data_IF_205972398022
#
_entry.id   IF_205972398022
#
_cell.length_a   1.000
_cell.length_b   1.000
_cell.length_c   1.000
_cell.angle_alpha   90.00
_cell.angle_beta   90.00
_cell.angle_gamma   90.00
#
_symmetry.space_group_name_H-M   'P 1'
#
loop_
_entity.id
_entity.type
_entity.pdbx_description
1 polymer ?
#
# COMPACT_ATOMS: atom_id res chain seq x y z
N UNK A 1 -13.08 -54.57 8.60
CA UNK A 1 -13.52 -54.05 9.72
C UNK A 1 -12.50 -53.89 11.04
N UNK A 2 -12.14 -52.94 11.35
CA UNK A 2 -11.52 -51.91 12.49
C UNK A 2 -10.39 -52.51 12.57
N UNK A 3 -9.61 -51.34 12.09
CA UNK A 3 -8.18 -51.06 12.69
C UNK A 3 -8.22 -49.43 12.34
N UNK A 4 -9.03 -48.39 12.34
CA UNK A 4 -9.04 -47.15 12.00
C UNK A 4 -9.86 -46.10 13.12
N UNK A 5 -9.96 -46.82 14.52
CA UNK A 5 -10.27 -45.35 15.51
C UNK A 5 -9.38 -45.44 16.54
N UNK A 6 -8.45 -46.43 16.84
CA UNK A 6 -6.92 -46.51 17.84
C UNK A 6 -6.28 -45.75 17.49
N UNK A 7 -5.78 -45.75 16.41
CA UNK A 7 -4.37 -45.00 16.35
C UNK A 7 -5.03 -43.54 16.00
N UNK A 8 -6.44 -42.82 15.69
CA UNK A 8 -6.25 -41.58 15.72
C UNK A 8 -6.53 -40.93 17.05
N UNK A 9 -6.80 -42.04 18.35
CA UNK A 9 -7.05 -41.47 18.97
C UNK A 9 -5.37 -41.21 20.57
N UNK A 10 -4.68 -42.07 19.80
CA UNK A 10 -3.16 -42.12 20.46
C UNK A 10 -2.49 -40.94 19.43
N UNK A 11 -2.95 -40.18 18.41
CA UNK A 11 -2.21 -38.58 18.04
C UNK A 11 -2.74 -37.54 18.64
N UNK A 12 -3.99 -37.72 19.30
CA UNK A 12 -4.61 -36.60 19.78
C UNK A 12 -4.16 -36.27 21.76
N UNK A 13 -3.68 -37.23 22.50
CA UNK A 13 -3.13 -37.53 23.51
C UNK A 13 -1.58 -37.29 23.46
N UNK A 14 -1.12 -37.21 22.37
CA UNK A 14 0.98 -36.35 22.51
C UNK A 14 0.76 -35.05 22.04
N UNK A 15 -0.25 -34.74 21.77
CA UNK A 15 -0.07 -32.97 21.91
C UNK A 15 -0.17 -32.13 22.69
N UNK A 16 -0.64 -32.90 23.89
CA UNK A 16 -1.60 -31.91 25.12
C UNK A 16 -0.49 -31.76 26.49
N UNK A 17 1.03 -32.53 26.31
CA UNK A 17 1.66 -32.35 26.88
C UNK A 17 3.06 -31.65 27.45
N UNK A 18 2.88 -30.54 26.66
CA UNK A 18 4.33 -29.64 26.40
C UNK A 18 3.45 -28.24 26.97
N UNK A 19 2.70 -28.19 27.99
CA UNK A 19 2.29 -26.98 28.80
C UNK A 19 2.55 -27.50 30.27
N UNK A 20 3.55 -27.42 30.77
CA UNK A 20 3.84 -27.56 32.38
C UNK A 20 3.42 -25.65 32.72
N UNK A 21 2.69 -25.75 33.60
CA UNK A 21 2.45 -24.62 34.71
C UNK A 21 3.03 -25.18 35.77
N UNK A 22 4.77 -24.26 36.50
CA UNK A 22 4.82 -23.97 37.51
C UNK A 22 4.89 -22.77 37.60
N UNK A 23 4.35 -21.73 38.59
CA UNK A 23 4.71 -21.64 39.84
C UNK A 23 3.72 -21.49 40.56
N UNK A 24 3.57 -21.96 42.37
CA UNK A 24 2.79 -22.59 43.35
C UNK A 24 2.23 -21.16 43.61
N UNK A 25 1.01 -21.51 43.56
CA UNK A 25 0.39 -20.68 45.12
C UNK A 25 0.88 -21.06 46.05
N UNK A 26 1.14 -20.11 46.82
CA UNK A 26 1.36 -19.96 48.35
C UNK A 26 1.38 -18.96 48.97
N UNK A 27 0.26 -18.44 49.75
CA UNK A 27 -0.25 -18.01 51.13
C UNK A 27 0.38 -16.96 51.71
N UNK A 28 -0.07 -15.83 51.52
CA UNK A 28 -0.15 -15.17 52.85
C UNK A 28 -0.44 -13.69 53.01
N UNK A 29 -1.94 -13.44 53.31
CA UNK A 29 -2.19 -12.34 53.41
C UNK A 29 -1.75 -11.23 54.71
N UNK A 30 -0.42 -10.67 54.37
CA UNK A 30 -0.47 -9.54 55.66
C UNK A 30 0.09 -8.10 55.34
N UNK A 31 -0.42 -7.14 55.11
CA UNK A 31 0.23 -5.87 54.83
C UNK A 31 0.77 -5.33 55.72
N UNK A 32 1.79 -4.51 54.39
CA UNK A 32 2.97 -3.39 54.82
C UNK A 32 2.73 -3.02 54.08
N UNK A 33 2.33 -1.88 54.52
CA UNK A 33 2.27 -0.15 54.05
C UNK A 33 4.46 0.01 53.72
N UNK A 34 4.76 -0.06 52.66
CA UNK A 34 6.58 0.73 52.16
C UNK A 34 6.02 1.72 51.83
N UNK A 35 6.07 2.89 52.52
CA UNK A 35 6.77 4.35 52.49
C UNK A 35 8.16 3.88 52.41
N UNK A 36 8.56 4.30 51.17
CA UNK A 36 10.21 4.43 50.95
C UNK A 36 10.52 4.77 48.98
N UNK A 37 10.85 6.07 49.09
CA UNK A 37 10.99 6.33 47.72
C UNK A 37 12.44 5.74 47.81
N UNK A 38 12.64 4.77 46.06
CA UNK A 38 13.53 4.20 45.55
C UNK A 38 13.60 4.85 44.33
N UNK A 39 14.42 5.99 44.08
CA UNK A 39 14.98 6.61 43.05
C UNK A 39 15.90 5.40 42.38
N UNK A 40 15.21 4.90 41.52
CA UNK A 40 16.31 4.19 40.63
C UNK A 40 16.72 5.09 39.48
N UNK A 41 17.75 5.62 39.47
CA UNK A 41 18.33 6.08 38.64
C UNK A 41 18.48 5.30 37.02
N UNK A 42 17.98 5.37 36.47
CA UNK A 42 17.82 4.58 34.78
C UNK A 42 18.65 5.30 34.26
N UNK A 43 19.85 5.87 34.17
CA UNK A 43 21.02 6.65 33.53
C UNK A 43 22.03 5.47 32.37
N UNK A 44 21.63 4.35 33.04
CA UNK A 44 22.99 3.10 31.73
C UNK A 44 22.11 2.03 30.90
N UNK A 45 20.87 1.78 31.36
CA UNK A 45 20.46 0.85 30.14
C UNK A 45 20.28 1.25 28.98
N UNK A 46 19.44 2.55 28.46
CA UNK A 46 19.28 3.16 27.50
C UNK A 46 19.98 3.25 25.91
N UNK A 47 21.36 3.54 26.21
CA UNK A 47 22.47 3.39 25.41
C UNK A 47 23.04 2.18 25.19
N UNK A 48 22.67 1.20 25.69
CA UNK A 48 23.37 0.23 25.55
C UNK A 48 21.98 -1.11 24.80
N UNK A 49 20.76 -0.50 24.80
CA UNK A 49 20.05 -1.23 24.44
C UNK A 49 19.34 -0.46 22.83
N UNK A 50 20.01 0.82 22.55
CA UNK A 50 20.02 1.57 21.54
C UNK A 50 20.94 0.82 20.42
N UNK A 51 22.18 1.07 21.21
CA UNK A 51 23.20 0.52 20.54
C UNK A 51 22.98 -0.74 20.09
N UNK A 52 22.66 -1.64 20.60
CA UNK A 52 21.97 -3.00 20.33
C UNK A 52 21.32 -2.97 18.74
N UNK A 53 19.98 -2.53 18.92
CA UNK A 53 18.84 -2.43 18.14
C UNK A 53 19.73 -1.26 16.85
N UNK A 54 20.48 -0.60 16.56
CA UNK A 54 21.11 -0.02 15.81
C UNK A 54 21.92 -1.09 14.93
N UNK A 55 23.04 -1.97 15.68
CA UNK A 55 23.47 -2.68 15.20
C UNK A 55 22.92 -4.24 14.49
N UNK A 56 20.86 -3.98 14.69
CA UNK A 56 20.61 -5.28 14.14
C UNK A 56 19.69 -5.15 13.21
N UNK A 57 19.71 -3.24 12.78
CA UNK A 57 19.09 -2.54 11.61
C UNK A 57 20.23 -2.46 10.73
N UNK A 58 21.47 -2.63 11.33
CA UNK A 58 22.36 -2.35 10.30
C UNK A 58 23.06 -3.82 9.38
N UNK A 59 22.64 -4.79 10.46
CA UNK A 59 22.89 -6.34 9.82
C UNK A 59 21.48 -6.63 9.19
N UNK A 60 20.40 -5.89 9.38
CA UNK A 60 19.23 -6.33 8.20
C UNK A 60 19.52 -5.36 7.02
N UNK A 61 19.89 -4.89 6.91
CA UNK A 61 19.93 -3.87 5.68
C UNK A 61 21.06 -4.46 4.94
N UNK A 62 21.97 -5.17 5.76
CA UNK A 62 23.39 -6.17 5.32
C UNK A 62 23.19 -7.34 4.63
N UNK A 63 22.02 -8.15 5.08
CA UNK A 63 21.07 -9.27 4.44
C UNK A 63 21.49 -9.59 3.44
N UNK A 64 21.80 -10.56 3.12
CA UNK A 64 21.53 -11.03 1.52
C UNK A 64 20.90 -12.32 1.74
N UNK A 65 19.90 -11.96 1.30
CA UNK A 65 18.90 -13.52 1.07
C UNK A 65 19.13 -14.39 0.07
N UNK A 66 19.44 -15.89 -0.13
CA UNK A 66 19.89 -16.64 -0.86
C UNK A 66 19.68 -16.64 -1.79
N UNK A 67 17.84 -16.77 -1.91
CA UNK A 67 17.02 -16.64 -2.97
C UNK A 67 16.49 -15.34 -4.07
N UNK A 68 16.83 -14.48 -3.62
CA UNK A 68 16.93 -12.93 -3.97
C UNK A 68 18.35 -12.75 -4.81
N UNK A 69 19.64 -13.43 -4.01
CA UNK A 69 21.05 -13.47 -4.48
C UNK A 69 21.12 -13.62 -5.84
N UNK A 70 20.38 -15.08 -5.87
CA UNK A 70 20.53 -15.97 -7.08
C UNK A 70 19.72 -15.58 -8.43
N UNK A 71 18.42 -14.47 -8.25
CA UNK A 71 18.29 -13.61 -9.20
C UNK A 71 19.09 -12.23 -8.92
N UNK A 72 20.52 -12.53 -9.69
CA UNK A 72 21.20 -11.22 -10.43
C UNK A 72 21.15 -10.05 -10.07
N UNK A 73 21.89 -9.05 -8.94
CA UNK A 73 21.64 -8.17 -9.09
C UNK A 73 21.52 -7.47 -10.19
N UNK A 74 20.10 -7.00 -10.37
CA UNK A 74 19.50 -6.87 -11.57
C UNK A 74 19.99 -5.34 -11.96
N UNK A 75 20.58 -4.86 -12.74
CA UNK A 75 21.17 -3.47 -12.61
C UNK A 75 19.76 -2.93 -13.13
N UNK A 76 19.05 -1.66 -12.29
CA UNK A 76 17.48 -1.21 -12.67
C UNK A 76 18.33 0.12 -13.15
N UNK A 77 18.27 0.06 -14.35
CA UNK A 77 18.11 0.82 -15.63
C UNK A 77 16.96 2.39 -15.59
N UNK A 78 17.35 3.43 -15.34
CA UNK A 78 16.29 4.83 -15.00
C UNK A 78 15.51 4.74 -16.31
N UNK A 79 14.32 4.46 -16.54
CA UNK A 79 13.27 4.72 -17.80
C UNK A 79 12.63 5.96 -17.62
N UNK A 80 12.20 6.44 -18.52
CA UNK A 80 11.19 7.83 -18.72
C UNK A 80 10.49 7.75 -18.32
N UNK A 81 9.21 8.32 -17.50
CA UNK A 81 7.88 8.25 -16.91
C UNK A 81 7.29 8.84 -18.42
N UNK A 82 6.53 8.17 -19.08
CA UNK A 82 5.93 8.65 -19.99
C UNK A 82 5.18 10.27 -20.16
N UNK A 83 5.00 11.02 -20.78
CA UNK A 83 3.76 12.37 -20.59
C UNK A 83 2.63 12.13 -20.96
N UNK A 84 1.77 11.21 -19.87
CA UNK A 84 0.68 10.79 -20.43
C UNK A 84 -0.04 10.23 -19.35
N UNK A 85 -1.46 11.13 -19.27
CA UNK A 85 -2.24 11.07 -17.93
C UNK A 85 -3.80 9.88 -18.50
N UNK A 86 -3.80 9.08 -17.60
CA UNK A 86 -4.76 8.14 -17.64
C UNK A 86 -6.13 8.21 -17.25
N UNK A 87 -7.03 8.52 -17.16
CA UNK A 87 -8.03 8.70 -16.39
C UNK A 87 -9.50 7.96 -16.55
N UNK A 88 -10.49 7.40 -15.72
CA UNK A 88 -11.37 6.91 -16.26
C UNK A 88 -12.45 7.11 -15.74
N UNK A 89 -13.71 7.35 -16.75
CA UNK A 89 -15.24 7.76 -16.13
C UNK A 89 -16.42 6.63 -16.85
N UNK A 90 -17.35 6.51 -16.00
CA UNK A 90 -17.97 5.24 -16.67
C UNK A 90 -18.67 5.22 -17.73
N UNK A 91 -19.35 6.73 -18.57
CA UNK A 91 -19.56 6.95 -19.62
C UNK A 91 -19.03 8.52 -19.74
N UNK A 92 -18.34 8.81 -21.54
CA UNK A 92 -18.26 10.19 -21.80
C UNK A 92 -19.78 10.99 -21.95
N UNK A 93 -21.03 9.79 -22.04
CA UNK A 93 -21.54 10.79 -22.52
C UNK A 93 -22.61 11.33 -21.38
N UNK A 94 -22.11 11.00 -19.99
CA UNK A 94 -23.11 11.53 -18.62
C UNK A 94 -21.45 11.31 -17.27
N UNK A 95 -20.95 12.53 -17.88
CA UNK A 95 -20.02 13.14 -16.62
C UNK A 95 -20.65 14.17 -16.11
N UNK A 96 -20.72 14.34 -14.93
CA UNK A 96 -21.02 15.30 -13.48
C UNK A 96 -20.41 16.17 -13.93
N UNK A 97 -20.56 17.51 -13.62
CA UNK A 97 -20.19 18.95 -13.21
C UNK A 97 -19.05 18.40 -12.83
N UNK A 98 -19.19 18.00 -11.46
CA UNK A 98 -17.91 17.99 -10.31
C UNK A 98 -16.73 17.43 -11.10
N UNK A 99 -17.16 16.21 -11.32
CA UNK A 99 -16.14 15.43 -12.07
C UNK A 99 -15.32 15.98 -13.28
N UNK A 100 -15.65 16.53 -13.89
CA UNK A 100 -15.40 17.55 -15.42
C UNK A 100 -14.40 18.46 -15.14
N UNK A 101 -14.97 19.50 -13.81
CA UNK A 101 -14.12 20.11 -12.96
C UNK A 101 -12.64 19.94 -12.88
N UNK A 102 -12.92 18.48 -12.09
CA UNK A 102 -11.74 17.27 -11.35
C UNK A 102 -10.58 16.72 -13.02
N UNK A 103 -11.40 15.88 -14.13
CA UNK A 103 -10.82 15.95 -15.24
C UNK A 103 -9.94 17.27 -15.71
N UNK A 104 -11.24 18.23 -15.70
CA UNK A 104 -9.93 19.64 -15.86
C UNK A 104 -8.89 20.39 -15.43
N UNK A 105 -8.87 20.63 -13.89
CA UNK A 105 -7.86 20.35 -13.29
C UNK A 105 -6.52 19.42 -13.55
N UNK A 106 -6.53 18.33 -13.97
CA UNK A 106 -5.19 17.74 -14.05
C UNK A 106 -5.14 18.37 -15.41
N UNK A 107 -6.00 18.28 -16.75
CA UNK A 107 -5.53 19.67 -18.07
C UNK A 107 -5.00 20.30 -17.98
N UNK A 108 -5.75 21.22 -16.91
CA UNK A 108 -5.19 22.60 -17.39
C UNK A 108 -3.70 22.78 -16.72
N UNK A 109 -3.75 22.32 -15.44
CA UNK A 109 -2.26 21.93 -14.58
C UNK A 109 -1.12 21.59 -15.58
N UNK A 110 -1.35 20.39 -16.32
CA UNK A 110 -0.51 19.79 -16.91
C UNK A 110 -0.89 20.24 -18.51
N UNK A 111 -0.54 21.02 -19.24
CA UNK A 111 -0.93 21.11 -20.42
C UNK A 111 0.24 20.73 -21.13
N UNK A 112 1.40 19.78 -21.01
CA UNK A 112 2.44 19.68 -21.68
C UNK A 112 2.36 17.97 -21.71
N UNK A 113 1.12 17.13 -20.58
CA UNK A 113 0.66 15.99 -20.76
C UNK A 113 -0.24 15.82 -21.76
N UNK A 114 -0.04 14.61 -22.22
CA UNK A 114 -1.50 13.83 -23.15
C UNK A 114 -2.34 13.81 -22.37
N UNK A 115 -3.61 14.37 -21.79
CA UNK A 115 -4.70 13.60 -21.24
C UNK A 115 -5.44 12.13 -22.47
N UNK A 116 -5.51 11.22 -21.15
CA UNK A 116 -6.54 10.23 -21.94
C UNK A 116 -7.63 9.86 -21.52
N UNK A 117 -9.13 9.81 -21.87
CA UNK A 117 -10.28 10.01 -21.06
C UNK A 117 -10.52 8.35 -21.38
N UNK A 118 -10.56 7.57 -20.94
CA UNK A 118 -11.11 6.15 -21.39
C UNK A 118 -12.80 5.82 -20.63
N UNK A 119 -13.38 4.93 -21.55
CA UNK A 119 -14.75 4.65 -20.64
C UNK A 119 -14.51 2.66 -20.76
N UNK A 120 -15.50 1.86 -20.77
CA UNK A 120 -15.47 1.05 -20.71
C UNK A 120 -15.10 -0.11 -21.62
N UNK A 121 -15.44 0.49 -22.82
CA UNK A 121 -15.42 0.12 -24.26
C UNK A 121 -14.25 0.04 -24.41
N UNK A 122 -13.62 1.62 -24.36
CA UNK A 122 -12.30 1.61 -24.77
C UNK A 122 -11.30 0.57 -23.59
N UNK A 123 -11.54 0.09 -22.46
CA UNK A 123 -10.73 -0.49 -21.10
C UNK A 123 -10.62 -1.63 -21.75
N UNK A 124 -12.11 -2.06 -22.23
CA UNK A 124 -12.18 -3.94 -22.70
C UNK A 124 -11.28 -3.95 -23.99
N UNK A 125 -10.83 -3.18 -25.17
CA UNK A 125 -10.28 -3.02 -26.37
C UNK A 125 -9.37 -3.07 -26.34
N UNK A 126 -8.62 -2.12 -24.77
CA UNK A 126 -7.50 -2.26 -24.53
C UNK A 126 -6.92 -3.42 -23.65
N UNK A 127 -7.35 -3.80 -23.02
CA UNK A 127 -7.36 -5.28 -22.55
C UNK A 127 -7.40 -6.56 -23.64
N UNK A 128 -7.84 -6.81 -24.70
CA UNK A 128 -7.74 -7.74 -25.29
C UNK A 128 -7.17 -7.30 -26.37
N UNK A 129 -6.33 -6.12 -26.83
CA UNK A 129 -5.23 -6.19 -27.57
C UNK A 129 -4.08 -6.37 -26.86
N UNK A 130 -3.52 -5.60 -25.40
CA UNK A 130 -2.56 -5.33 -25.18
C UNK A 130 -2.20 -7.02 -23.72
N UNK A 131 -3.46 -7.38 -23.16
CA UNK A 131 -3.52 -8.35 -22.19
C UNK A 131 -4.25 -9.40 -22.62
N UNK A 132 -4.18 -9.59 -23.91
CA UNK A 132 -4.70 -11.12 -24.28
C UNK A 132 -4.48 -12.09 -23.72
N UNK A 133 -3.13 -12.43 -23.13
CA UNK A 133 -2.77 -13.14 -22.43
C UNK A 133 -2.99 -13.68 -20.73
N UNK A 134 -3.83 -12.79 -20.47
CA UNK A 134 -4.75 -12.97 -19.12
C UNK A 134 -6.33 -12.15 -19.48
N UNK A 135 -6.55 -12.68 -20.29
CA UNK A 135 -7.75 -11.50 -20.61
C UNK A 135 -9.40 -13.13 -20.24
N UNK A 136 -8.57 -14.08 -19.98
CA UNK A 136 -9.75 -15.20 -18.87
C UNK A 136 -9.89 -14.73 -18.16
N UNK A 137 -8.81 -14.09 -16.97
CA UNK A 137 -8.44 -13.64 -15.92
C UNK A 137 -9.56 -12.18 -15.64
N UNK A 138 -9.43 -11.51 -16.63
CA UNK A 138 -9.88 -10.35 -16.48
C UNK A 138 -11.51 -10.71 -17.06
N UNK A 139 -12.04 -11.61 -17.76
CA UNK A 139 -13.17 -11.86 -18.08
C UNK A 139 -14.68 -12.10 -17.08
N UNK A 140 -13.38 -13.14 -15.78
CA UNK A 140 -14.39 -13.46 -14.86
C UNK A 140 -14.39 -12.10 -13.29
N UNK A 141 -13.49 -11.20 -13.75
CA UNK A 141 -13.93 -10.09 -12.90
C UNK A 141 -15.08 -9.40 -12.71
N UNK A 142 -15.72 -9.26 -11.58
CA UNK A 142 -16.75 -8.10 -11.52
C UNK A 142 -16.37 -6.88 -12.09
N UNK A 143 -17.42 -6.08 -12.52
CA UNK A 143 -17.00 -4.37 -12.87
C UNK A 143 -15.72 -3.30 -12.48
N UNK A 144 -15.85 -3.37 -10.73
CA UNK A 144 -14.69 -2.48 -10.20
C UNK A 144 -14.17 -3.11 -10.56
N UNK A 145 -13.75 -4.42 -10.33
CA UNK A 145 -12.49 -5.51 -10.26
C UNK A 145 -11.81 -5.10 -11.62
N UNK A 146 -12.53 -5.16 -12.21
CA UNK A 146 -11.55 -4.74 -13.94
C UNK A 146 -11.26 -3.26 -14.41
N UNK A 147 -11.79 -2.41 -13.32
CA UNK A 147 -11.08 -1.08 -13.82
C UNK A 147 -10.31 -0.97 -12.77
N UNK A 148 -9.98 -2.11 -11.49
CA UNK A 148 -8.59 -1.70 -10.87
C UNK A 148 -7.77 -2.84 -11.61
N UNK A 149 -7.84 -3.95 -12.34
CA UNK A 149 -7.10 -4.50 -13.14
C UNK A 149 -6.69 -3.81 -14.28
N UNK A 150 -7.37 -2.89 -15.18
CA UNK A 150 -6.68 -2.15 -15.86
C UNK A 150 -6.08 -1.24 -15.67
N UNK A 151 -6.17 -0.64 -14.41
CA UNK A 151 -5.59 0.47 -13.90
C UNK A 151 -3.47 -0.10 -14.19
N UNK A 152 -3.67 -1.01 -13.21
CA UNK A 152 -2.28 -1.82 -13.72
C UNK A 152 -1.64 -2.05 -14.62
N UNK A 153 -2.50 -2.85 -15.86
CA UNK A 153 -2.10 -2.76 -17.25
C UNK A 153 -1.65 -1.78 -17.72
N UNK A 154 -2.97 -0.65 -17.97
CA UNK A 154 -2.02 0.76 -18.14
C UNK A 154 -0.54 0.95 -18.24
N UNK A 155 -0.55 1.40 -17.07
CA UNK A 155 0.86 2.11 -16.27
C UNK A 155 1.35 0.93 -16.94
N UNK A 156 1.47 -0.73 -16.87
CA UNK A 156 2.52 -1.72 -16.74
C UNK A 156 3.27 -1.38 -19.12
N UNK A 157 1.75 -1.15 -19.27
CA UNK A 157 2.15 -1.18 -21.10
C UNK A 157 2.64 0.22 -21.33
N UNK A 158 2.08 1.77 -21.00
CA UNK A 158 2.43 3.06 -21.54
C UNK A 158 3.16 3.33 -20.78
N UNK A 159 3.11 2.70 -19.04
CA UNK A 159 3.56 4.35 -18.34
C UNK A 159 2.62 5.54 -18.12
N UNK A 160 3.25 6.60 -17.40
CA UNK A 160 2.50 8.07 -17.20
C UNK A 160 2.13 7.88 -16.03
N UNK A 161 0.78 8.32 -15.88
CA UNK A 161 0.11 8.65 -14.78
C UNK A 161 -0.87 8.06 -14.54
N UNK A 162 -1.53 7.47 -13.65
CA UNK A 162 -3.27 7.24 -13.57
C UNK A 162 -3.61 8.08 -11.95
N UNK A 163 -5.09 8.70 -12.38
CA UNK A 163 -5.27 8.98 -11.31
C UNK A 163 -7.19 8.95 -11.71
N UNK A 164 -7.24 8.69 -10.18
CA UNK A 164 -9.22 8.54 -10.68
C UNK A 164 -9.52 9.98 -10.94
N UNK A 165 -10.34 9.87 -11.74
CA UNK A 165 -11.36 11.34 -12.15
C UNK A 165 -12.10 12.08 -11.41
N UNK A 166 -12.43 11.49 -10.16
CA UNK A 166 -12.64 12.20 -8.63
C UNK A 166 -11.99 12.83 -8.13
N UNK A 167 -10.49 12.75 -8.52
CA UNK A 167 -9.39 13.38 -7.74
C UNK A 167 -9.41 15.03 -8.45
N UNK A 168 -8.74 15.78 -7.79
CA UNK A 168 -8.82 17.12 -8.33
C UNK A 168 -7.43 17.40 -8.46
N UNK A 169 -6.76 18.21 -9.00
CA UNK A 169 -4.94 18.38 -9.39
C UNK A 169 -4.79 19.80 -8.48
N UNK A 170 -4.14 19.37 -7.58
CA UNK A 170 -3.58 20.88 -7.01
C UNK A 170 -2.07 21.27 -7.12
N UNK A 171 -1.45 20.27 -7.61
CA UNK A 171 -0.03 20.70 -8.15
C UNK A 171 0.48 20.11 -9.51
N UNK A 172 1.75 20.49 -10.55
CA UNK A 172 1.57 19.93 -11.54
C UNK A 172 2.26 18.78 -11.33
N UNK A 173 2.32 18.13 -12.17
CA UNK A 173 2.75 16.55 -12.55
C UNK A 173 4.19 16.79 -12.93
N UNK A 174 4.70 18.35 -13.19
CA UNK A 174 6.53 17.99 -13.61
C UNK A 174 7.07 18.20 -11.93
N UNK A 175 6.42 18.64 -11.47
CA UNK A 175 7.16 19.03 -9.66
C UNK A 175 7.53 17.90 -8.96
N UNK A 176 6.37 16.78 -8.70
CA UNK A 176 6.48 15.76 -8.39
C UNK A 176 7.73 14.69 -8.97
N UNK A 177 7.92 14.50 -10.54
CA UNK A 177 8.88 14.06 -11.14
C UNK A 177 10.16 14.26 -11.26
N UNK A 178 10.07 15.79 -11.23
CA UNK A 178 11.63 16.71 -10.96
C UNK A 178 11.88 15.79 -9.77
N UNK A 179 11.57 16.05 -8.57
CA UNK A 179 11.41 15.70 -7.03
C UNK A 179 11.91 14.41 -7.09
N UNK A 180 11.93 13.55 -7.78
CA UNK A 180 11.81 12.19 -7.74
C UNK A 180 12.62 11.49 -9.12
N UNK A 181 13.43 12.25 -9.82
CA UNK A 181 13.61 11.79 -10.96
C UNK A 181 14.91 10.95 -11.43
N UNK A 182 15.11 10.29 -9.79
CA UNK A 182 15.69 8.96 -9.66
C UNK A 182 14.80 7.62 -9.84
N UNK A 183 13.50 7.97 -9.41
CA UNK A 183 12.54 6.63 -9.75
C UNK A 183 12.31 6.60 -10.82
N UNK A 184 11.31 5.09 -11.04
CA UNK A 184 11.01 4.97 -12.34
C UNK A 184 9.72 4.67 -11.58
N UNK A 185 9.11 4.65 -10.67
CA UNK A 185 8.03 4.50 -9.91
C UNK A 185 7.54 5.37 -8.71
N UNK A 186 6.58 6.36 -8.97
CA UNK A 186 6.28 6.97 -7.65
C UNK A 186 4.81 6.47 -7.21
N UNK A 187 4.78 5.99 -5.38
CA UNK A 187 3.51 4.96 -4.96
C UNK A 187 3.89 6.33 -3.69
N UNK A 188 2.61 6.73 -3.44
CA UNK A 188 1.79 7.59 -2.06
C UNK A 188 1.52 6.68 -0.95
N UNK A 189 2.04 6.62 0.33
CA UNK A 189 1.97 6.36 1.45
C UNK A 189 0.47 6.96 1.71
N UNK A 190 -0.35 6.00 1.99
CA UNK A 190 -1.71 6.50 2.73
C UNK A 190 -1.90 6.32 4.17
N UNK A 191 -1.18 5.41 4.76
CA UNK A 191 -1.06 4.90 6.31
C UNK A 191 0.02 4.01 6.46
N UNK A 192 0.59 4.51 7.29
CA UNK A 192 1.71 3.30 8.17
C UNK A 192 1.39 3.53 9.91
N UNK A 193 0.98 2.12 10.13
CA UNK A 193 0.68 1.55 11.44
C UNK A 193 1.78 0.50 11.98
N UNK A 194 2.66 0.74 12.91
CA UNK A 194 3.23 0.19 13.68
C UNK A 194 3.13 -0.55 15.17
N UNK A 195 2.36 -1.06 15.28
CA UNK A 195 1.77 -1.48 16.78
C UNK A 195 3.47 -1.77 17.81
N UNK A 196 3.01 -1.15 18.89
CA UNK A 196 4.70 -1.71 19.70
C UNK A 196 4.86 -3.11 20.28
N UNK A 197 3.57 -3.68 19.99
CA UNK A 197 3.98 -5.38 19.76
C UNK A 197 3.70 -5.89 18.39
N UNK A 198 4.40 -6.15 17.52
CA UNK A 198 3.80 -6.95 16.53
C UNK A 198 3.50 -8.78 17.11
N UNK A 199 2.20 -8.29 17.26
CA UNK A 199 1.18 -9.40 17.84
C UNK A 199 1.06 -10.38 16.42
N UNK A 200 1.60 -11.47 15.52
CA UNK A 200 1.23 -12.64 15.00
C UNK A 200 1.05 -12.31 12.87
N UNK A 201 1.63 -12.62 12.30
CA UNK A 201 1.66 -12.88 11.07
C UNK A 201 0.59 -12.45 10.15
N UNK A 202 -0.40 -12.11 10.53
CA UNK A 202 -1.83 -11.96 10.38
C UNK A 202 -2.67 -10.40 10.03
N UNK A 203 -1.73 -9.18 9.74
CA UNK A 203 -2.00 -8.23 9.84
C UNK A 203 -1.18 -6.91 9.09
N UNK A 204 -0.43 -7.31 8.10
CA UNK A 204 0.26 -6.64 6.89
C UNK A 204 -0.68 -5.66 6.68
N UNK A 205 -1.47 -5.46 6.26
CA UNK A 205 -2.59 -4.64 5.44
C UNK A 205 -2.85 -3.49 6.86
N UNK A 206 -2.79 -3.98 7.79
CA UNK A 206 -3.39 -3.10 9.31
C UNK A 206 -2.28 -2.27 9.12
N UNK A 207 -1.19 -2.37 8.71
CA UNK A 207 0.45 -1.71 9.41
C UNK A 207 1.04 -0.92 7.52
N UNK A 208 0.68 -1.19 7.12
CA UNK A 208 1.05 -0.21 6.01
C UNK A 208 0.23 -0.38 5.03
N UNK A 209 -0.70 0.73 4.07
CA UNK A 209 -1.66 1.05 2.86
C UNK A 209 -0.51 1.94 2.06
N UNK A 210 -0.70 1.54 0.70
CA UNK A 210 -0.24 2.57 -0.16
C UNK A 210 -0.99 2.74 -1.28
N UNK A 211 -1.09 4.42 -1.76
CA UNK A 211 -2.15 5.09 -2.28
C UNK A 211 -2.60 4.21 -4.09
N UNK A 212 -3.79 4.12 -4.03
CA UNK A 212 -4.32 3.24 -5.87
C UNK A 212 -5.01 4.37 -6.61
N UNK A 213 -5.49 5.74 -6.13
CA UNK A 213 -5.84 6.19 -6.73
C UNK A 213 -5.10 7.04 -7.49
N UNK A 214 -4.12 7.28 -7.11
CA UNK A 214 -2.91 7.91 -7.94
C UNK A 214 -1.79 7.16 -8.13
N UNK A 215 -1.42 6.38 -9.24
CA UNK A 215 -0.55 5.76 -9.33
C UNK A 215 0.71 6.64 -10.70
N UNK A 216 2.15 6.37 -10.00
CA UNK A 216 2.95 7.44 -11.31
C UNK A 216 4.15 6.34 -11.35
N UNK A 217 4.10 5.32 -12.86
CA UNK A 217 5.16 4.37 -13.48
C UNK A 217 6.27 4.98 -14.87
N UNK A 218 6.93 4.73 -14.78
CA UNK A 218 7.35 3.88 -15.98
C UNK A 218 6.74 2.85 -16.84
N UNK A 219 6.91 2.17 -18.26
CA UNK A 219 6.43 1.28 -18.26
C UNK A 219 7.08 0.03 -17.82
N UNK A 220 6.21 -1.01 -17.76
CA UNK A 220 7.00 -2.62 -17.68
C UNK A 220 8.13 -2.37 -15.68
N UNK A 221 7.47 -1.39 -15.16
CA UNK A 221 7.58 -1.67 -13.67
C UNK A 221 7.78 -2.76 -13.02
N UNK A 222 7.99 -3.71 -12.17
CA UNK A 222 7.73 -5.07 -11.65
C UNK A 222 6.60 -5.03 -10.68
N UNK A 223 6.31 -4.07 -10.09
CA UNK A 223 5.41 -3.50 -9.22
C UNK A 223 3.96 -3.95 -9.94
N UNK A 224 4.13 -3.40 -10.96
CA UNK A 224 2.41 -3.42 -12.12
C UNK A 224 2.90 -4.79 -12.75
N UNK A 225 3.92 -5.40 -13.22
CA UNK A 225 4.09 -6.66 -13.96
C UNK A 225 3.30 -7.58 -12.90
N UNK A 226 3.36 -8.01 -11.63
CA UNK A 226 3.22 -9.17 -10.45
C UNK A 226 1.38 -8.73 -10.28
N UNK A 227 0.88 -7.44 -11.03
CA UNK A 227 -0.47 -7.10 -10.44
C UNK A 227 -1.37 -8.48 -10.96
N UNK A 228 -1.11 -9.08 -11.98
CA UNK A 228 -1.86 -10.23 -12.94
C UNK A 228 -1.76 -11.26 -12.18
N UNK A 229 -0.82 -11.68 -11.51
CA UNK A 229 -0.50 -12.91 -10.54
C UNK A 229 -0.77 -12.66 -9.13
N UNK A 230 -0.68 -11.45 -8.49
CA UNK A 230 -1.61 -11.03 -7.56
C UNK A 230 -2.95 -12.07 -7.28
N UNK A 231 -3.66 -10.90 -8.36
CA UNK A 231 -5.40 -11.16 -8.66
C UNK A 231 -5.77 -12.66 -9.24
N UNK A 232 -4.64 -13.50 -10.25
CA UNK A 232 -5.08 -14.91 -10.04
C UNK A 232 -4.90 -15.71 -8.82
N UNK A 233 -3.63 -14.77 -8.16
CA UNK A 233 -3.84 -16.26 -6.82
C UNK A 233 -4.56 -15.60 -6.20
N UNK A 234 -5.00 -14.30 -5.67
CA UNK A 234 -6.51 -14.50 -4.89
C UNK A 234 -7.24 -14.94 -5.19
N UNK A 235 -7.96 -15.17 -6.79
CA UNK A 235 -8.78 -16.07 -6.84
C UNK A 235 -8.87 -17.70 -6.85
N UNK A 236 -7.64 -17.62 -7.01
CA UNK A 236 -7.75 -19.36 -6.47
C UNK A 236 -7.89 -19.77 -5.07
N UNK A 237 -7.54 -18.64 -4.40
CA UNK A 237 -7.82 -18.85 -2.58
C UNK A 237 -8.98 -18.78 -2.34
N UNK A 238 -9.66 -17.99 -2.84
CA UNK A 238 -11.30 -17.50 -2.68
C UNK A 238 -12.00 -18.71 -3.18
N UNK A 239 -11.22 -19.65 -3.82
CA UNK A 239 -12.11 -20.93 -3.89
C UNK A 239 -12.13 -21.66 -2.40
N UNK A 240 -11.45 -21.45 -1.62
CA UNK A 240 -11.47 -22.13 -0.35
C UNK A 240 -12.62 -21.98 0.92
N UNK A 241 -13.01 -20.71 0.27
CA UNK A 241 -14.36 -19.90 0.71
C UNK A 241 -13.78 -19.37 2.57
N UNK A 242 -13.02 -19.15 2.82
CA UNK A 242 -12.44 -19.32 4.01
C UNK A 242 -12.12 -17.49 4.29
N UNK A 243 -12.56 -16.76 3.39
CA UNK A 243 -12.35 -15.45 3.12
C UNK A 243 -13.44 -14.47 3.90
N UNK A 244 -14.95 -15.26 3.61
CA UNK A 244 -16.17 -14.81 3.70
C UNK A 244 -16.57 -14.99 5.41
N UNK A 245 -15.99 -15.19 6.24
CA UNK A 245 -16.36 -15.34 7.57
C UNK A 245 -15.08 -14.67 8.26
N UNK A 246 -13.60 -14.23 7.57
CA UNK A 246 -13.06 -13.16 7.99
C UNK A 246 -13.53 -12.07 8.41
N UNK A 247 -13.75 -10.91 9.67
CA UNK A 247 -14.18 -10.10 10.02
C UNK A 247 -13.48 -8.38 9.30
N UNK A 248 -12.46 -8.90 8.93
CA UNK A 248 -11.83 -7.67 7.87
C UNK A 248 -12.22 -7.61 6.51
N UNK A 249 -12.29 -8.63 5.88
CA UNK A 249 -13.20 -9.29 4.47
C UNK A 249 -14.45 -8.43 4.80
N UNK A 250 -15.00 -9.13 5.81
CA UNK A 250 -16.57 -8.24 6.05
C UNK A 250 -17.03 -7.07 5.93
N UNK A 251 -15.53 -6.29 6.70
CA UNK A 251 -15.83 -4.81 6.87
C UNK A 251 -15.26 -4.20 5.65
N UNK A 252 -14.35 -4.11 4.89
CA UNK A 252 -13.50 -3.80 3.75
C UNK A 252 -13.90 -3.91 2.47
N UNK A 253 -14.44 -5.65 2.15
CA UNK A 253 -15.41 -6.22 1.03
C UNK A 253 -14.19 -6.39 0.29
N UNK A 254 -14.72 -6.82 -0.99
CA UNK A 254 -14.28 -8.14 -2.06
C UNK A 254 -13.30 -6.95 -2.61
N UNK A 255 -13.49 -6.05 -3.62
CA UNK A 255 -12.92 -5.11 -3.87
C UNK A 255 -11.14 -4.65 -3.41
N UNK A 256 -11.08 -4.33 -2.10
CA UNK A 256 -10.16 -4.06 -1.14
C UNK A 256 -9.35 -5.05 -1.45
N UNK A 257 -9.69 -6.03 -1.06
CA UNK A 257 -8.87 -7.88 -1.16
C UNK A 257 -8.23 -8.61 -2.48
N UNK A 258 -9.66 -8.31 -3.49
CA UNK A 258 -9.22 -9.21 -4.63
C UNK A 258 -8.60 -8.59 -5.85
N UNK A 259 -8.49 -7.10 -5.58
CA UNK A 259 -7.54 -6.23 -6.49
C UNK A 259 -7.77 -4.72 -6.06
N UNK A 260 -7.87 -4.20 -5.09
CA UNK A 260 -7.91 -2.98 -4.60
C UNK A 260 -6.45 -2.77 -3.82
N UNK A 261 -6.32 -2.00 -2.47
CA UNK A 261 -5.09 -1.46 -1.71
C UNK A 261 -4.43 -2.62 -1.24
N UNK A 262 -5.24 -4.11 -0.63
CA UNK A 262 -4.36 -4.80 -0.19
C UNK A 262 -3.55 -5.46 -0.97
N UNK A 263 -4.31 -5.90 -2.20
CA UNK A 263 -2.96 -6.20 -2.83
C UNK A 263 -1.93 -5.82 -3.54
N UNK A 264 -2.36 -4.59 -4.21
CA UNK A 264 -1.36 -3.21 -4.66
C UNK A 264 -0.45 -3.40 -3.23
N UNK A 265 -1.12 -3.21 -2.09
CA UNK A 265 0.23 -2.54 -1.10
C UNK A 265 1.24 -4.35 -0.80
N UNK A 266 0.48 -5.15 -1.02
CA UNK A 266 1.41 -6.93 -1.20
C UNK A 266 2.19 -6.71 -2.07
N UNK A 267 1.82 -5.88 -3.42
CA UNK A 267 2.73 -6.06 -4.77
C UNK A 267 4.08 -5.04 -4.20
N UNK A 268 3.63 -4.07 -3.62
CA UNK A 268 4.65 -3.09 -3.64
C UNK A 268 5.26 -3.24 -2.49
N UNK A 269 4.81 -3.87 -1.31
CA UNK A 269 5.41 -4.60 0.24
C UNK A 269 6.49 -5.73 -0.38
N UNK A 270 6.25 -6.40 -0.99
CA UNK A 270 7.09 -7.91 -1.77
C UNK A 270 8.50 -6.60 -2.40
N UNK A 271 8.23 -5.97 -3.21
CA UNK A 271 9.01 -5.37 -4.03
C UNK A 271 10.14 -4.63 -2.63
N UNK A 272 9.36 -3.89 -1.54
CA UNK A 272 10.37 -3.40 -0.79
C UNK A 272 11.35 -3.84 -0.04
N UNK A 273 10.35 -5.08 0.38
CA UNK A 273 11.05 -6.23 1.49
C UNK A 273 11.77 -6.96 0.32
N UNK A 274 11.71 -7.57 -0.52
CA UNK A 274 13.37 -7.89 -1.47
C UNK A 274 13.74 -7.26 -1.93
N UNK A 275 13.97 -5.67 -1.36
CA UNK A 275 14.96 -5.07 -1.41
C UNK A 275 15.98 -4.27 -0.03
N UNK A 276 15.49 -5.37 1.27
CA UNK A 276 15.55 -4.64 2.72
C UNK A 276 15.51 -3.56 2.99
N UNK A 277 14.19 -3.40 2.23
CA UNK A 277 13.72 -1.77 3.55
C UNK A 277 13.15 -2.27 4.50
N UNK A 278 14.23 -0.90 5.63
CA UNK A 278 13.29 -0.72 6.97
C UNK A 278 12.31 -0.20 6.58
N UNK A 279 11.35 -0.06 6.71
CA UNK A 279 9.88 0.58 6.53
C UNK A 279 9.43 1.93 7.43
N UNK A 280 10.00 1.90 8.51
CA UNK A 280 10.70 2.96 9.49
C UNK A 280 11.25 4.22 8.69
N UNK A 281 11.64 3.68 7.65
CA UNK A 281 12.28 4.28 6.79
C UNK A 281 11.96 5.20 5.88
N UNK A 282 10.88 4.45 5.34
CA UNK A 282 10.25 5.24 4.42
C UNK A 282 8.92 5.96 4.71
N UNK A 283 8.48 6.51 6.08
CA UNK A 283 7.55 7.11 6.58
C UNK A 283 7.68 8.68 6.34
N UNK A 284 8.29 8.83 6.04
CA UNK A 284 8.87 10.67 5.70
C UNK A 284 8.55 10.61 3.86
N UNK A 285 8.57 9.72 3.50
CA UNK A 285 8.87 9.82 2.02
C UNK A 285 10.43 8.77 2.09
N UNK A 286 10.84 8.47 1.02
CA UNK A 286 12.29 7.90 0.54
C UNK A 286 12.35 7.40 -0.84
N UNK A 287 13.52 7.36 -1.07
CA UNK A 287 14.15 6.17 -2.11
C UNK A 287 14.58 4.89 -1.98
N UNK A 288 13.82 4.04 -2.53
CA UNK A 288 14.20 2.25 -2.41
C UNK A 288 14.77 1.69 -3.88
N UNK A 289 15.49 2.09 -4.32
CA UNK A 289 16.08 1.54 -5.54
C UNK A 289 15.36 2.61 -6.97
N UNK A 290 14.56 2.18 -7.31
CA UNK A 290 13.58 2.92 -8.41
C UNK A 290 12.36 3.47 -8.08
N UNK A 291 12.22 3.13 -7.12
CA UNK A 291 11.18 3.16 -6.05
C UNK A 291 10.82 4.60 -5.33
N UNK A 292 10.50 5.68 -5.60
CA UNK A 292 10.05 7.03 -4.75
C UNK A 292 8.99 6.35 -4.34
N UNK A 293 8.73 6.31 -2.48
CA UNK A 293 7.79 6.17 -1.57
C UNK A 293 7.56 7.82 -1.52
N UNK A 294 6.26 8.00 -1.19
CA UNK A 294 6.23 9.94 -1.17
C UNK A 294 5.16 9.44 0.39
N UNK A 295 5.06 10.21 1.35
CA UNK A 295 4.53 10.53 2.78
C UNK A 295 3.34 10.15 2.47
N UNK A 296 3.00 10.54 3.76
CA UNK A 296 1.24 10.53 3.75
C UNK A 296 0.68 11.70 2.99
N UNK A 297 -0.45 11.93 3.01
CA UNK A 297 -1.31 12.48 2.00
C UNK A 297 -0.74 12.88 1.01
N UNK A 298 0.51 12.47 0.55
CA UNK A 298 1.39 13.15 -0.80
C UNK A 298 -0.24 13.41 -2.19
N UNK A 299 -0.89 12.10 -1.89
CA UNK A 299 -1.36 11.82 -3.26
C UNK A 299 -2.84 12.03 -3.19
N UNK A 300 -2.77 11.48 -1.88
CA UNK A 300 -4.45 11.97 -1.69
C UNK A 300 -4.51 12.39 -0.06
N UNK A 301 -5.02 13.51 0.02
CA UNK A 301 -5.57 14.42 1.09
C UNK A 301 -7.16 13.81 1.94
N UNK A 302 -7.00 13.12 2.62
CA UNK A 302 -7.93 12.78 3.37
C UNK A 302 -8.34 13.43 4.37
N UNK A 303 -8.46 14.93 3.86
CA UNK A 303 -9.16 15.71 5.30
C UNK A 303 -10.30 15.48 5.82
N UNK A 304 -9.76 15.40 7.45
CA UNK A 304 -11.07 14.69 8.63
C UNK A 304 -12.01 15.95 9.02
N UNK A 305 -11.19 17.16 8.59
CA UNK A 305 -11.55 18.49 8.64
C UNK A 305 -11.59 19.13 7.97
N UNK A 306 -12.40 20.08 7.56
CA UNK A 306 -12.11 21.51 6.61
C UNK A 306 -10.99 22.10 7.02
N UNK A 307 -10.60 22.43 7.87
CA UNK A 307 -9.24 23.50 8.69
C UNK A 307 -7.88 22.02 7.76
N UNK A 308 -8.38 21.18 7.57
CA UNK A 308 -7.07 20.76 7.15
C UNK A 308 -6.76 20.69 5.85
N UNK A 309 -7.40 20.90 5.17
CA UNK A 309 -7.51 21.37 3.73
C UNK A 309 -6.52 22.16 3.15
N UNK A 310 -5.60 22.11 2.21
CA UNK A 310 -4.25 22.83 1.99
C UNK A 310 -5.14 23.98 1.34
N UNK A 311 -4.54 25.52 1.54
CA UNK A 311 -5.38 26.43 1.63
C UNK A 311 -6.30 26.74 -0.06
N UNK A 312 -5.30 26.37 -1.24
CA UNK A 312 -5.34 26.07 -2.41
C UNK A 312 -6.84 25.16 -3.03
N UNK A 313 -6.46 23.79 -2.31
CA UNK A 313 -7.51 22.95 -2.37
C UNK A 313 -8.71 23.99 -1.61
N UNK A 314 -9.13 24.32 -0.63
CA UNK A 314 -9.82 25.16 0.34
C UNK A 314 -10.59 26.35 -0.47
N UNK A 315 -9.73 27.03 -1.59
CA UNK A 315 -10.56 28.19 -2.19
C UNK A 315 -10.71 27.62 -3.66
N UNK A 316 -10.12 26.65 -4.16
CA UNK A 316 -11.43 25.93 -5.00
C UNK A 316 -12.76 25.24 -4.35
N UNK A 317 -12.97 24.54 -3.04
CA UNK A 317 -14.21 23.53 -3.15
C UNK A 317 -14.66 24.53 -2.26
N UNK A 318 -14.16 25.92 -1.48
CA UNK A 318 -15.26 26.61 -0.78
C UNK A 318 -14.86 27.85 -0.51
N UNK A 319 -14.93 28.49 -1.71
CA UNK A 319 -14.09 29.74 -1.95
C UNK A 319 -15.12 31.04 -0.72
N UNK A 320 -15.89 30.70 -0.37
CA UNK A 320 -16.59 31.76 0.70
C UNK A 320 -16.26 31.73 1.71
N UNK A 321 -15.29 30.57 1.81
CA UNK A 321 -14.24 30.14 3.05
C UNK A 321 -12.66 30.74 3.29
N UNK A 322 -12.25 31.06 2.01
CA UNK A 322 -11.11 31.24 1.91
C UNK A 322 -10.52 33.09 2.71
N UNK A 323 -10.34 32.92 4.25
CA UNK A 323 -10.05 34.16 4.60
C UNK A 323 -8.95 33.53 5.48
N UNK A 324 -7.76 33.79 5.02
CA UNK A 324 -6.14 33.66 5.40
C UNK A 324 -5.73 32.55 6.66
N UNK A 325 -4.79 32.02 6.38
CA UNK A 325 -3.58 31.73 7.13
C UNK A 325 -2.60 30.43 6.27
N UNK A 326 -1.35 30.74 6.21
CA UNK A 326 -0.03 29.83 5.99
C UNK A 326 -0.18 28.74 5.34
N UNK A 327 0.91 28.89 4.30
CA UNK A 327 1.51 27.89 3.56
C UNK A 327 1.54 26.50 4.36
N UNK A 328 1.29 25.43 4.01
CA UNK A 328 2.30 23.82 4.43
C UNK A 328 2.82 23.32 3.13
N UNK A 329 3.99 22.95 2.93
CA UNK A 329 4.53 22.74 1.47
C UNK A 329 4.33 20.88 1.22
N UNK A 330 3.77 20.54 1.73
CA UNK A 330 4.18 19.20 1.40
C UNK A 330 3.28 18.10 0.73
N UNK A 331 1.92 18.68 0.15
CA UNK A 331 0.63 17.90 -0.44
C UNK A 331 0.89 17.65 -1.76
N UNK A 332 0.48 16.57 -2.30
CA UNK A 332 0.70 17.26 -4.31
C UNK A 332 -0.41 16.48 -5.01
N UNK A 333 -1.82 16.13 -4.34
CA UNK A 333 -2.82 15.66 -4.68
C UNK A 333 -4.23 16.11 -3.60
#
# INVERSE_FOLDING_TARGET
MEKSLLQKILFIFGLFTLFLPIVSALDDDTGIELDGDVNIEMEGDTEIENNKFKDEEDRIRNLKMPHVDDKKEKIIEKIEIPKIIHQYVRSKDSISEHTQKNINSWKSLNSDWEHKLYDFDDIKNFMETHHSKVIDLWNVLEFEEKIHMWKYAILETFGGVYADADCYCVKPINQWIEKYNKSNILIGLDYLYIPDKILTEKKLTDSIEFNVKTIVSAPGHEILSNMAFYIHRFRVLGTLKIMEIDPDYKKKGRIYFSVGEALWTESVFNYLIENNVILKDIVEGGLVKDVAVLPPNSFSYEANNLSDLPDDALSVYFPEKSKTVKEKNDYII
#
